data_IF_923493795563
#
_entry.id   IF_923493795563
#
_cell.length_a   1.000
_cell.length_b   1.000
_cell.length_c   1.000
_cell.angle_alpha   90.00
_cell.angle_beta   90.00
_cell.angle_gamma   90.00
#
_symmetry.space_group_name_H-M   'P 1'
#
loop_
_entity.id
_entity.type
_entity.pdbx_description
1 polymer ?
#
# COMPACT_ATOMS: atom_id res chain seq x y z
N UNK A 1 10.54 0.35 17.25
CA UNK A 1 12.06 1.14 17.38
C UNK A 1 13.28 0.47 18.27
N UNK A 2 12.61 -0.02 19.27
CA UNK A 2 14.09 -0.25 20.32
C UNK A 2 14.65 -1.56 20.12
N UNK A 3 14.34 -1.97 18.95
CA UNK A 3 15.46 -3.00 18.64
C UNK A 3 15.97 -2.79 17.54
N UNK A 4 16.24 -1.13 16.79
CA UNK A 4 17.32 -0.34 15.72
C UNK A 4 18.10 0.27 16.42
N UNK A 5 17.84 0.61 17.80
CA UNK A 5 19.13 1.35 18.49
C UNK A 5 20.08 0.36 18.92
N UNK A 6 19.86 -0.82 19.05
CA UNK A 6 20.75 -2.14 19.51
C UNK A 6 21.40 -2.46 18.42
N UNK A 7 21.27 -2.08 17.13
CA UNK A 7 22.41 -1.95 15.86
C UNK A 7 23.05 -1.74 15.78
N UNK A 8 24.55 -1.82 15.48
CA UNK A 8 25.41 -1.15 14.79
C UNK A 8 25.33 -1.14 13.43
N UNK A 9 25.27 0.15 12.57
CA UNK A 9 25.25 -0.34 11.42
C UNK A 9 26.96 -0.74 10.53
N UNK A 10 26.72 -0.84 9.51
CA UNK A 10 27.84 -1.09 8.68
C UNK A 10 27.84 0.65 8.21
N UNK A 11 29.35 0.76 7.72
CA UNK A 11 29.65 2.29 7.18
C UNK A 11 28.64 2.66 6.06
N UNK A 12 28.40 3.86 6.21
CA UNK A 12 27.75 4.12 4.68
C UNK A 12 25.88 3.75 4.91
N UNK A 13 25.75 2.87 5.82
CA UNK A 13 23.66 2.52 6.21
C UNK A 13 23.82 2.59 7.68
N UNK A 14 24.47 4.35 8.28
CA UNK A 14 23.78 4.81 9.59
C UNK A 14 22.53 5.36 9.52
N UNK A 15 21.85 5.45 8.48
CA UNK A 15 20.48 6.74 8.17
C UNK A 15 19.35 5.34 7.99
N UNK A 16 19.71 3.92 7.83
CA UNK A 16 18.77 3.20 7.15
C UNK A 16 18.10 2.55 8.45
N UNK A 17 17.10 3.12 8.57
CA UNK A 17 15.74 2.31 9.82
C UNK A 17 15.33 0.82 9.71
N UNK A 18 15.62 0.20 8.33
CA UNK A 18 15.71 -1.19 8.04
C UNK A 18 17.04 -1.88 7.80
N UNK A 19 17.09 -2.77 8.80
CA UNK A 19 19.37 -3.35 8.71
C UNK A 19 18.71 -4.57 8.21
N UNK A 20 19.95 -5.52 7.25
CA UNK A 20 19.46 -6.81 7.53
C UNK A 20 20.54 -7.47 8.13
N UNK A 21 20.87 -8.43 8.07
CA UNK A 21 21.48 -9.76 8.93
C UNK A 21 23.28 -8.87 9.09
N UNK A 22 23.62 -8.65 8.13
CA UNK A 22 24.91 -7.65 7.82
C UNK A 22 24.94 -6.75 7.87
N UNK A 23 23.87 -5.93 8.87
CA UNK A 23 23.80 -4.60 9.37
C UNK A 23 23.95 -3.50 8.48
N UNK A 24 23.20 -3.82 7.31
CA UNK A 24 23.30 -3.12 5.91
C UNK A 24 21.99 -2.74 5.71
N UNK A 25 21.71 -1.35 4.89
CA UNK A 25 20.31 -1.47 4.40
C UNK A 25 19.55 -2.39 3.87
N UNK A 26 18.27 -2.88 4.12
CA UNK A 26 17.89 -4.20 3.13
C UNK A 26 17.55 -3.76 1.98
N UNK A 27 17.64 -4.88 1.25
CA UNK A 27 17.25 -4.42 -0.65
C UNK A 27 16.00 -4.80 -0.41
N UNK A 28 15.33 -4.22 -1.91
CA UNK A 28 14.19 -4.36 -2.27
C UNK A 28 13.80 -6.14 -2.31
N UNK A 29 15.03 -6.87 -3.09
CA UNK A 29 14.70 -8.32 -3.08
C UNK A 29 14.74 -8.52 -1.53
N UNK A 30 15.69 -8.79 -1.07
CA UNK A 30 15.04 -9.06 0.76
C UNK A 30 14.14 -9.02 0.91
N UNK A 31 13.32 -7.63 0.89
CA UNK A 31 12.04 -7.41 1.41
C UNK A 31 10.84 -8.45 0.51
N UNK A 32 11.15 -8.26 -1.04
CA UNK A 32 10.49 -9.04 -1.32
C UNK A 32 10.27 -10.66 -1.31
N UNK A 33 11.47 -11.10 -0.90
CA UNK A 33 11.57 -12.28 -0.31
C UNK A 33 10.93 -12.96 0.58
N UNK A 34 11.10 -11.54 1.81
CA UNK A 34 10.59 -12.15 2.97
C UNK A 34 8.76 -12.17 3.18
N UNK A 35 8.54 -11.09 2.22
CA UNK A 35 6.74 -11.32 2.16
C UNK A 35 6.29 -12.50 1.27
N UNK A 36 6.90 -12.86 -0.10
CA UNK A 36 6.64 -14.20 -0.12
C UNK A 36 7.17 -15.04 0.60
N UNK A 37 7.77 -15.40 1.58
CA UNK A 37 8.44 -17.08 2.85
C UNK A 37 6.94 -16.40 3.72
N UNK A 38 6.38 -15.66 3.91
CA UNK A 38 5.33 -15.63 4.82
C UNK A 38 3.63 -15.66 4.51
N UNK A 39 4.30 -14.64 2.77
CA UNK A 39 2.95 -14.78 2.64
C UNK A 39 2.37 -16.61 2.34
N UNK A 40 3.24 -17.21 1.49
CA UNK A 40 3.58 -18.74 1.36
C UNK A 40 2.46 -19.47 2.56
N UNK A 41 2.78 -19.01 3.65
CA UNK A 41 2.58 -19.55 5.12
C UNK A 41 0.89 -19.37 4.89
N UNK A 42 0.47 -17.98 5.35
CA UNK A 42 -0.63 -17.94 5.68
C UNK A 42 -1.79 -17.66 4.03
N UNK A 43 -1.37 -17.67 3.35
CA UNK A 43 -1.72 -17.82 1.94
C UNK A 43 -1.68 -18.48 0.51
N UNK A 44 -1.09 -19.75 0.97
CA UNK A 44 -0.40 -20.41 0.34
C UNK A 44 -0.70 -20.44 -1.57
N UNK A 45 -2.44 -20.51 -1.32
CA UNK A 45 -2.75 -20.45 -2.79
C UNK A 45 -2.53 -18.78 -3.99
N UNK A 46 -2.14 -17.95 -3.01
CA UNK A 46 -2.34 -16.32 -3.77
C UNK A 46 -0.46 -16.25 -3.82
N UNK A 47 -0.27 -15.66 -4.77
CA UNK A 47 0.78 -14.59 -5.13
C UNK A 47 0.75 -13.28 -4.65
N UNK A 48 1.08 -13.18 -3.57
CA UNK A 48 1.50 -11.61 -2.25
C UNK A 48 2.87 -11.16 -2.76
N UNK A 49 2.76 -9.62 -3.17
CA UNK A 49 4.38 -9.37 -3.47
C UNK A 49 4.21 -7.72 -2.06
N UNK A 50 4.72 -7.02 -2.28
CA UNK A 50 5.29 -5.99 -1.35
C UNK A 50 4.10 -4.80 -2.26
N UNK A 51 4.33 -4.98 -3.38
CA UNK A 51 3.29 -4.14 -4.41
C UNK A 51 1.40 -4.24 -4.28
N UNK A 52 1.35 -5.49 -4.10
CA UNK A 52 0.03 -6.28 -3.67
C UNK A 52 -0.85 -6.09 -2.92
N UNK A 53 0.29 -5.49 -1.13
CA UNK A 53 -0.33 -4.70 -0.55
C UNK A 53 -0.46 -3.87 -0.23
N UNK A 54 0.58 -2.79 -1.00
CA UNK A 54 0.12 -1.21 -1.21
C UNK A 54 -1.37 -1.00 -1.81
N UNK A 55 -0.99 -1.84 -2.91
CA UNK A 55 -2.36 -1.65 -3.65
C UNK A 55 -3.88 -2.05 -3.18
N UNK A 56 -3.75 -3.07 -2.27
CA UNK A 56 -4.66 -3.45 -1.23
C UNK A 56 -5.36 -2.19 -0.36
N UNK A 57 -3.70 -1.69 0.21
CA UNK A 57 -3.73 -0.56 1.13
C UNK A 57 -5.00 0.84 0.75
N UNK A 58 -4.02 1.49 -0.61
CA UNK A 58 -4.93 2.24 -1.52
C UNK A 58 -6.29 1.85 -1.69
N UNK A 59 -6.88 0.45 -2.34
CA UNK A 59 -8.10 0.46 -2.24
C UNK A 59 -8.61 0.19 -1.65
N UNK A 60 -8.23 -0.28 -0.17
CA UNK A 60 -9.37 -0.32 1.14
C UNK A 60 -9.30 1.33 1.39
N UNK A 61 -8.53 2.29 1.51
CA UNK A 61 -8.54 3.49 1.97
C UNK A 61 -9.56 4.11 1.34
N UNK A 62 -9.42 3.88 -0.15
CA UNK A 62 -10.35 4.51 -1.19
C UNK A 62 -12.19 4.44 -1.11
N UNK A 63 -11.92 3.12 -0.41
CA UNK A 63 -13.48 2.27 -0.55
C UNK A 63 -14.09 3.04 0.62
N UNK A 64 -13.15 3.17 1.93
CA UNK A 64 -13.56 3.58 3.14
C UNK A 64 -13.81 5.35 3.16
N UNK A 65 -12.70 6.26 2.34
CA UNK A 65 -12.77 7.54 2.68
C UNK A 65 -14.00 8.42 1.06
N UNK A 66 -13.55 7.56 0.39
CA UNK A 66 -14.10 8.09 -1.02
C UNK A 66 -13.05 9.28 -1.35
N UNK A 67 -11.68 9.17 -1.11
CA UNK A 67 -11.42 11.11 -1.07
C UNK A 67 -9.81 10.46 -1.84
N UNK A 68 -9.38 10.36 -3.19
CA UNK A 68 -8.37 10.33 -3.90
C UNK A 68 -7.66 11.02 -3.52
N UNK A 69 -7.53 12.20 -3.01
CA UNK A 69 -6.54 13.07 -3.07
C UNK A 69 -5.93 12.53 -1.65
N UNK A 70 -6.80 12.35 -0.50
CA UNK A 70 -5.96 11.14 0.51
C UNK A 70 -5.52 10.15 0.22
N UNK A 71 -5.96 9.73 -0.25
CA UNK A 71 -5.32 8.31 -0.79
C UNK A 71 -3.95 8.66 -1.59
N UNK A 72 -3.89 9.45 -2.62
CA UNK A 72 -2.40 10.04 -3.07
C UNK A 72 -1.75 10.38 -2.41
N UNK A 73 -2.11 11.20 -1.27
CA UNK A 73 -0.80 12.00 -0.85
C UNK A 73 -0.12 10.68 0.55
N UNK A 74 -1.35 9.78 0.91
CA UNK A 74 -0.24 8.97 1.65
C UNK A 74 0.06 7.65 1.34
N UNK A 75 -0.04 7.56 -0.09
CA UNK A 75 0.79 6.87 -0.95
C UNK A 75 1.96 7.56 -1.39
N UNK A 76 2.03 8.63 -1.20
CA UNK A 76 2.84 9.95 -1.65
C UNK A 76 3.05 9.73 -3.60
N UNK A 77 2.03 9.60 -3.83
CA UNK A 77 1.80 10.04 -5.59
C UNK A 77 1.75 11.31 -5.51
N UNK A 78 2.95 11.67 -6.71
CA UNK A 78 3.31 13.15 -6.98
C UNK A 78 1.71 13.55 -7.93
N UNK A 79 1.66 12.37 -8.64
CA UNK A 79 0.39 12.76 -9.75
C UNK A 79 -0.96 11.96 -9.10
N UNK A 80 -1.94 12.72 -8.37
CA UNK A 80 -3.59 12.14 -8.23
C UNK A 80 -3.79 11.05 -9.51
N UNK A 81 -3.50 11.51 -10.61
CA UNK A 81 -4.14 10.80 -12.07
C UNK A 81 -3.38 9.20 -11.55
N UNK A 82 -2.38 8.64 -11.21
CA UNK A 82 -2.06 7.92 -10.87
C UNK A 82 -2.58 6.92 -9.96
N UNK A 83 -2.74 7.65 -8.58
CA UNK A 83 -4.40 7.06 -8.03
C UNK A 83 -5.60 6.71 -8.42
N UNK A 84 -6.18 8.21 -9.27
CA UNK A 84 -7.46 7.35 -9.55
C UNK A 84 -7.36 6.24 -11.00
N UNK A 85 -6.38 6.40 -11.51
CA UNK A 85 -5.84 4.86 -12.44
C UNK A 85 -6.45 3.76 -11.84
N UNK A 86 -5.56 3.34 -10.40
CA UNK A 86 -5.54 2.39 -10.07
C UNK A 86 -6.51 2.25 -8.92
N UNK A 87 -7.22 3.47 -8.25
CA UNK A 87 -8.13 2.88 -7.10
C UNK A 87 -9.74 3.56 -7.60
N UNK A 88 -9.80 4.13 -8.16
CA UNK A 88 -11.36 4.87 -8.57
C UNK A 88 -11.70 3.90 -9.83
N UNK A 89 -11.01 3.03 -10.64
CA UNK A 89 -11.49 2.61 -11.77
C UNK A 89 -12.51 0.98 -11.03
N UNK A 90 -11.76 0.66 -9.64
CA UNK A 90 -12.10 -0.43 -9.23
C UNK A 90 -13.67 -0.43 -8.85
N UNK A 91 -14.54 1.21 -9.28
CA UNK A 91 -15.18 1.81 -8.41
C UNK A 91 -16.93 2.06 -10.26
N UNK A 92 -16.87 0.35 -10.50
CA UNK A 92 -18.22 0.64 -11.12
C UNK A 92 -19.77 0.65 -9.55
N UNK A 93 -19.31 -0.17 -8.59
CA UNK A 93 -20.03 0.13 -7.52
C UNK A 93 -20.69 1.67 -6.89
N UNK A 94 -19.93 2.07 -7.25
CA UNK A 94 -19.91 3.84 -6.72
C UNK A 94 -21.21 4.42 -7.96
N UNK A 95 -20.60 4.28 -9.08
CA UNK A 95 -21.57 4.78 -10.23
C UNK A 95 -23.48 3.88 -9.76
N UNK A 96 -23.42 2.72 -9.47
CA UNK A 96 -24.51 2.24 -9.23
C UNK A 96 -25.22 2.65 -7.79
N UNK A 97 -24.15 3.17 -6.69
CA UNK A 97 -24.92 3.97 -5.24
C UNK A 97 -25.41 5.07 -6.35
N UNK A 98 -24.72 5.87 -6.73
CA UNK A 98 -24.57 7.26 -7.06
C UNK A 98 -25.79 7.32 -7.39
N UNK A 99 -26.53 6.61 -8.92
CA UNK A 99 -28.03 6.69 -9.53
C UNK A 99 -29.16 6.15 -8.90
N UNK A 100 -28.69 5.37 -7.25
CA UNK A 100 -30.14 4.77 -6.38
C UNK A 100 -30.13 6.02 -5.21
N UNK A 101 -29.00 7.40 -5.33
CA UNK A 101 -29.04 8.04 -3.96
C UNK A 101 -29.17 9.21 -4.77
N UNK A 102 -29.49 9.54 -5.46
CA UNK A 102 -30.01 10.80 -6.71
C UNK A 102 -31.39 10.48 -6.65
N UNK A 103 -33.06 10.45 -5.70
CA UNK A 103 -34.14 11.13 -5.97
C UNK A 103 -34.11 12.54 -6.91
N UNK A 104 -34.33 12.43 -7.86
CA UNK A 104 -34.77 13.10 -8.64
C UNK A 104 -36.00 13.89 -7.70
N UNK A 105 -36.64 15.33 -7.22
CA UNK A 105 -37.25 15.69 -6.40
C UNK A 105 -38.39 15.13 -7.20
N UNK A 106 -39.25 14.54 -6.42
CA UNK A 106 -41.08 14.40 -7.66
C UNK A 106 -41.70 15.90 -6.85
N UNK A 107 -42.28 16.74 -7.92
CA UNK A 107 -43.01 18.12 -8.29
C UNK A 107 -44.10 17.42 -7.64
#
# INVERSE_FOLDING_TARGET
MLERERMTPQIGHEEALFLSLQNRRITVRAVENLVKKYAKLAVPLKNISPHKLRSTFGTTLYRETGDIYLVADVLGHKDVNTTRKHYAAASQDNRRKAAQVVKLRED
#
